data_IF_680191259326
#
_entry.id   IF_680191259326
#
_cell.length_a   1.000
_cell.length_b   1.000
_cell.length_c   1.000
_cell.angle_alpha   90.00
_cell.angle_beta   90.00
_cell.angle_gamma   90.00
#
_symmetry.space_group_name_H-M   'P 1'
#
loop_
_entity.id
_entity.type
_entity.pdbx_description
1 polymer ?
#
# COMPACT_ATOMS: atom_id res chain seq x y z
N UNK A 1 -16.39 -10.05 16.64
CA UNK A 1 -14.81 -10.06 16.89
C UNK A 1 -14.51 -8.44 16.12
N UNK A 2 -13.35 -8.44 16.06
CA UNK A 2 -13.09 -6.97 15.27
C UNK A 2 -11.67 -7.92 14.43
N UNK A 3 -11.66 -7.44 12.59
CA UNK A 3 -11.38 -8.16 11.62
C UNK A 3 -11.79 -9.91 11.76
N UNK A 4 -12.60 -10.16 12.80
CA UNK A 4 -12.73 -11.96 13.05
C UNK A 4 -12.92 -12.70 11.92
N UNK A 5 -13.75 -12.31 10.87
CA UNK A 5 -14.00 -13.23 9.47
C UNK A 5 -12.67 -13.36 8.64
N UNK A 6 -11.66 -12.45 8.98
CA UNK A 6 -11.47 -12.62 8.09
C UNK A 6 -9.25 -13.47 9.00
N UNK A 7 -9.76 -13.26 10.20
CA UNK A 7 -8.54 -13.86 11.04
C UNK A 7 -8.69 -15.19 11.92
N UNK A 8 -9.94 -14.43 13.25
CA UNK A 8 -9.90 -15.51 14.20
C UNK A 8 -11.02 -16.83 13.72
N UNK A 9 -11.62 -16.51 12.77
CA UNK A 9 -12.87 -17.54 12.44
C UNK A 9 -11.88 -18.08 11.66
N UNK A 10 -11.69 -18.21 10.27
CA UNK A 10 -10.42 -18.99 9.59
C UNK A 10 -9.52 -20.30 10.80
N UNK A 11 -9.01 -19.51 11.61
CA UNK A 11 -7.95 -19.98 12.67
C UNK A 11 -9.03 -21.40 13.64
N UNK A 12 -9.63 -21.01 13.96
CA UNK A 12 -10.90 -21.43 14.91
C UNK A 12 -11.46 -22.62 13.55
N UNK A 13 -11.49 -22.44 12.43
CA UNK A 13 -12.68 -23.34 12.12
C UNK A 13 -11.41 -24.47 11.56
N UNK A 14 -10.09 -24.07 11.52
CA UNK A 14 -8.80 -24.94 11.25
C UNK A 14 -9.03 -25.76 12.53
N UNK A 15 -9.21 -25.23 13.71
CA UNK A 15 -8.61 -26.03 15.02
C UNK A 15 -9.53 -27.11 14.87
N UNK A 16 -11.03 -26.70 14.69
CA UNK A 16 -12.02 -27.46 15.24
C UNK A 16 -12.34 -29.09 13.88
N UNK A 17 -11.53 -29.12 12.43
CA UNK A 17 -11.18 -29.94 11.34
C UNK A 17 -10.66 -30.85 12.41
N UNK A 18 -8.89 -30.26 12.70
CA UNK A 18 -8.38 -30.85 13.74
C UNK A 18 -8.48 -31.87 14.47
N UNK A 19 -9.41 -31.09 15.52
CA UNK A 19 -10.07 -31.63 16.65
C UNK A 19 -10.89 -33.12 15.70
N UNK A 20 -11.70 -32.61 14.82
CA UNK A 20 -12.48 -33.88 14.20
C UNK A 20 -11.42 -34.89 13.87
N UNK A 21 -11.21 -34.70 12.55
CA UNK A 21 -9.64 -35.55 12.54
C UNK A 21 -9.13 -36.08 13.47
N UNK A 22 -8.91 -35.90 14.47
CA UNK A 22 -8.13 -36.37 15.60
C UNK A 22 -9.52 -37.38 16.60
N UNK A 23 -10.46 -37.53 16.03
CA UNK A 23 -11.42 -38.16 16.61
C UNK A 23 -12.51 -37.97 17.46
N UNK A 24 -12.49 -36.46 17.45
CA UNK A 24 -13.48 -36.04 18.70
C UNK A 24 -15.03 -35.45 17.65
N UNK A 25 -15.81 -35.59 18.35
CA UNK A 25 -16.56 -35.14 17.66
C UNK A 25 -17.15 -34.16 18.17
N UNK A 26 -17.09 -32.92 17.29
CA UNK A 26 -17.32 -31.69 17.50
C UNK A 26 -18.75 -30.97 17.24
N UNK A 27 -20.04 -30.75 18.59
CA UNK A 27 -21.27 -30.24 17.74
C UNK A 27 -21.87 -28.86 17.68
N UNK A 28 -20.80 -28.12 16.80
CA UNK A 28 -20.23 -26.52 16.84
C UNK A 28 -20.58 -26.89 15.03
N UNK A 29 -21.60 -26.24 14.50
CA UNK A 29 -21.14 -25.57 13.25
C UNK A 29 -20.98 -24.19 13.17
N UNK A 30 -20.15 -23.96 12.28
CA UNK A 30 -19.21 -22.48 12.47
C UNK A 30 -19.83 -21.54 10.95
N UNK A 31 -20.68 -22.48 10.11
CA UNK A 31 -21.29 -21.88 9.22
C UNK A 31 -22.51 -21.45 8.89
N UNK A 32 -23.36 -22.07 9.73
CA UNK A 32 -24.88 -21.45 10.46
C UNK A 32 -24.95 -20.06 11.78
N UNK A 33 -24.07 -19.88 12.21
CA UNK A 33 -24.32 -18.43 12.79
C UNK A 33 -23.92 -17.05 12.19
N UNK A 34 -24.54 -16.29 12.67
CA UNK A 34 -24.24 -15.09 12.30
C UNK A 34 -23.30 -14.37 12.56
N UNK A 35 -22.33 -14.36 11.85
CA UNK A 35 -21.34 -13.64 12.27
C UNK A 35 -21.21 -11.82 12.57
N UNK A 36 -20.76 -11.23 13.40
CA UNK A 36 -20.91 -9.85 13.64
C UNK A 36 -19.31 -9.41 13.53
N UNK A 37 -18.55 -8.77 12.60
CA UNK A 37 -17.50 -8.10 12.63
C UNK A 37 -17.45 -7.03 12.80
N UNK A 38 -17.25 -6.50 14.11
CA UNK A 38 -16.67 -4.75 14.23
C UNK A 38 -16.14 -3.62 13.78
N UNK A 39 -14.43 -4.32 12.78
CA UNK A 39 -14.66 -3.84 11.94
C UNK A 39 -14.72 -3.58 10.40
N UNK A 40 -16.12 -4.17 10.29
CA UNK A 40 -17.16 -4.03 8.73
C UNK A 40 -17.95 -2.90 9.29
N UNK A 41 -18.36 -3.08 10.56
CA UNK A 41 -19.41 -2.11 11.04
C UNK A 41 -18.59 -0.53 11.07
N UNK A 42 -17.78 -0.92 11.58
CA UNK A 42 -16.70 0.40 11.85
C UNK A 42 -16.52 1.10 10.43
N UNK A 43 -16.05 0.29 9.18
CA UNK A 43 -15.61 0.86 7.81
C UNK A 43 -16.55 1.17 7.44
N UNK A 44 -17.68 0.55 7.23
CA UNK A 44 -19.00 0.93 6.64
C UNK A 44 -19.65 2.53 7.04
N UNK A 45 -19.67 2.53 8.44
CA UNK A 45 -19.87 3.58 8.98
C UNK A 45 -18.80 4.87 9.14
N UNK A 46 -17.81 4.81 9.23
CA UNK A 46 -16.96 6.07 9.07
C UNK A 46 -15.96 5.88 7.72
N UNK A 47 -16.64 6.10 6.62
CA UNK A 47 -15.69 6.27 5.81
C UNK A 47 -14.36 6.60 5.24
N UNK A 48 -13.37 6.28 5.27
CA UNK A 48 -12.22 6.20 4.77
C UNK A 48 -11.69 7.99 3.34
N UNK A 49 -12.96 8.90 2.86
CA UNK A 49 -12.45 9.45 2.23
C UNK A 49 -12.55 11.33 2.70
N UNK A 50 -12.03 12.19 1.42
CA UNK A 50 -12.10 13.18 1.35
C UNK A 50 -13.43 14.25 2.53
N UNK A 51 -14.25 14.03 2.13
CA UNK A 51 -15.68 14.69 2.41
C UNK A 51 -15.81 13.55 4.26
N UNK A 52 -15.33 12.50 4.33
CA UNK A 52 -15.43 12.11 6.15
C UNK A 52 -14.46 13.09 6.52
N UNK A 53 -12.75 12.74 6.07
CA UNK A 53 -11.42 14.05 6.79
C UNK A 53 -12.08 15.13 7.16
N UNK A 54 -12.99 16.00 5.41
CA UNK A 54 -12.90 17.13 6.14
C UNK A 54 -14.04 17.52 7.38
N UNK A 55 -15.12 16.35 7.10
CA UNK A 55 -16.24 16.71 8.39
C UNK A 55 -15.39 16.51 9.90
N UNK A 56 -14.36 15.67 9.65
CA UNK A 56 -13.85 15.34 10.94
C UNK A 56 -12.62 16.29 11.30
N UNK A 57 -12.18 16.79 10.61
CA UNK A 57 -11.31 18.15 10.94
C UNK A 57 -11.36 19.38 10.78
N UNK A 58 -12.63 19.59 10.01
CA UNK A 58 -13.38 21.10 9.62
C UNK A 58 -14.30 21.54 9.87
N UNK A 59 -14.98 21.05 11.36
CA UNK A 59 -15.94 21.41 12.09
C UNK A 59 -17.37 20.79 11.45
N UNK A 60 -17.18 19.67 11.28
CA UNK A 60 -18.74 18.26 11.58
C UNK A 60 -19.57 18.70 9.95
N UNK A 61 -19.28 20.16 9.00
CA UNK A 61 -19.93 20.41 7.76
C UNK A 61 -19.16 19.62 6.96
N UNK A 62 -20.17 19.32 5.90
CA UNK A 62 -19.94 19.12 4.24
C UNK A 62 -19.36 20.28 3.73
N UNK A 63 -18.25 20.34 2.62
CA UNK A 63 -17.83 20.89 1.61
C UNK A 63 -18.88 21.11 0.07
N UNK A 64 -19.20 22.41 -0.39
CA UNK A 64 -19.53 22.65 -1.70
C UNK A 64 -18.92 21.66 -2.65
N UNK A 65 -19.95 21.78 -3.56
CA UNK A 65 -19.46 21.19 -5.12
C UNK A 65 -17.71 19.91 -4.84
N UNK A 66 -18.50 19.07 -4.08
CA UNK A 66 -17.44 18.11 -4.04
C UNK A 66 -17.58 17.27 -5.18
N UNK A 67 -16.11 16.52 -5.88
CA UNK A 67 -15.91 16.35 -7.25
C UNK A 67 -15.84 16.92 -8.01
N UNK A 68 -15.14 18.55 -7.97
CA UNK A 68 -14.81 19.53 -8.81
C UNK A 68 -13.00 19.41 -7.98
N UNK A 69 -12.16 19.21 -9.08
CA UNK A 69 -10.60 19.62 -9.02
C UNK A 69 -10.31 20.49 -7.90
N UNK A 70 -11.07 21.56 -7.82
CA UNK A 70 -10.82 23.18 -7.01
C UNK A 70 -11.61 22.57 -5.48
N UNK A 71 -13.18 22.49 -5.83
CA UNK A 71 -13.00 22.08 -4.53
C UNK A 71 -12.21 21.12 -3.56
N UNK A 72 -11.79 20.12 -4.39
CA UNK A 72 -11.40 19.01 -3.58
C UNK A 72 -9.95 19.15 -3.16
N UNK A 73 -9.04 20.07 -4.34
CA UNK A 73 -8.47 20.76 -3.28
C UNK A 73 -7.81 21.43 -2.17
N UNK A 74 -9.67 22.40 -2.15
CA UNK A 74 -9.23 23.41 -0.76
C UNK A 74 -9.75 23.20 0.38
N UNK A 75 -10.44 21.67 0.03
CA UNK A 75 -10.90 20.80 1.22
C UNK A 75 -9.73 19.72 1.57
N UNK A 76 -9.10 19.32 0.71
CA UNK A 76 -8.11 18.37 1.01
C UNK A 76 -6.73 19.32 1.60
N UNK A 77 -6.36 20.78 1.63
CA UNK A 77 -5.87 21.83 2.35
C UNK A 77 -6.07 21.81 3.53
N UNK A 78 -7.52 22.37 3.63
CA UNK A 78 -8.54 22.30 4.89
C UNK A 78 -8.12 21.49 5.67
N UNK A 79 -7.92 19.93 5.34
CA UNK A 79 -7.98 18.72 6.31
C UNK A 79 -6.27 18.45 6.68
N UNK A 80 -5.22 19.14 6.06
CA UNK A 80 -3.83 19.36 6.14
C UNK A 80 -3.91 20.49 7.47
N UNK A 81 -4.54 21.56 7.33
CA UNK A 81 -4.75 22.10 8.47
C UNK A 81 -5.01 21.91 9.69
N UNK A 82 -6.68 21.80 9.35
CA UNK A 82 -6.81 20.09 10.92
C UNK A 82 -6.01 19.62 11.36
N UNK A 83 -5.38 19.08 10.44
CA UNK A 83 -4.40 17.34 11.39
C UNK A 83 -3.51 18.25 11.50
N UNK A 84 -2.85 19.47 11.35
CA UNK A 84 -1.75 20.15 11.86
C UNK A 84 -2.16 20.61 13.62
N UNK A 85 -3.17 21.18 13.18
CA UNK A 85 -4.01 21.90 14.65
C UNK A 85 -4.05 20.80 15.36
N UNK A 86 -4.53 19.31 15.13
CA UNK A 86 -5.18 18.47 15.76
C UNK A 86 -3.63 17.96 16.57
N UNK A 87 -2.63 17.40 15.88
CA UNK A 87 -1.75 16.67 15.77
C UNK A 87 -0.33 17.51 16.04
N UNK A 88 -0.58 18.89 16.11
CA UNK A 88 1.07 19.47 16.49
C UNK A 88 1.92 18.99 17.31
N UNK A 89 2.16 18.30 17.95
CA UNK A 89 2.84 17.71 18.63
C UNK A 89 3.39 16.45 18.07
N UNK A 90 2.71 15.99 17.32
CA UNK A 90 3.10 14.76 16.15
C UNK A 90 3.90 15.13 14.85
N UNK A 91 2.70 16.05 14.46
CA UNK A 91 2.87 16.35 12.85
C UNK A 91 3.46 17.64 13.35
N UNK A 92 4.63 17.83 12.36
CA UNK A 92 5.75 18.58 12.30
C UNK A 92 5.39 19.75 10.71
N UNK A 93 4.99 20.98 10.88
CA UNK A 93 4.44 21.51 9.84
C UNK A 93 5.84 21.73 8.45
N UNK A 94 6.40 20.62 8.11
CA UNK A 94 7.46 20.61 7.45
C UNK A 94 7.55 19.50 6.44
N UNK A 95 7.61 20.20 4.99
CA UNK A 95 7.02 19.21 4.19
C UNK A 95 8.16 18.00 4.22
N UNK A 96 9.14 18.22 4.41
CA UNK A 96 10.19 16.43 4.54
C UNK A 96 9.65 15.57 5.30
N UNK A 97 8.98 16.27 7.20
CA UNK A 97 8.68 15.80 7.81
C UNK A 97 7.37 14.64 7.30
N UNK A 98 6.50 15.57 6.75
CA UNK A 98 4.79 15.63 6.18
C UNK A 98 4.65 14.54 5.03
N UNK A 99 5.85 14.55 3.95
CA UNK A 99 6.38 13.28 2.55
C UNK A 99 6.45 12.02 3.49
N UNK A 100 6.75 12.13 4.35
CA UNK A 100 7.43 11.24 5.33
C UNK A 100 6.66 10.02 5.84
N UNK A 101 5.31 10.56 5.86
CA UNK A 101 4.51 9.92 6.93
C UNK A 101 3.50 8.92 6.16
N UNK A 102 3.44 7.73 6.48
CA UNK A 102 3.18 6.59 5.80
C UNK A 102 3.76 6.26 4.27
N UNK A 103 4.38 6.65 3.80
CA UNK A 103 4.98 6.39 2.52
C UNK A 103 6.29 5.47 2.74
N UNK A 104 6.39 4.11 2.50
CA UNK A 104 7.44 3.08 1.86
C UNK A 104 8.02 4.23 0.58
N UNK A 105 9.10 5.14 0.63
CA UNK A 105 9.96 5.84 -0.71
C UNK A 105 9.38 4.95 -2.23
N UNK A 106 8.68 5.16 -2.67
CA UNK A 106 8.23 4.67 -3.71
C UNK A 106 8.82 5.72 -4.82
N UNK A 107 9.50 4.38 -5.79
CA UNK A 107 10.73 5.28 -6.78
C UNK A 107 9.93 5.58 -8.03
N UNK A 108 9.04 5.40 -8.11
CA UNK A 108 7.93 5.52 -9.47
C UNK A 108 6.43 5.97 -8.69
N UNK A 109 5.40 6.35 -9.33
CA UNK A 109 4.44 7.11 -9.05
C UNK A 109 3.09 6.11 -8.69
N UNK A 110 3.71 4.78 -9.83
CA UNK A 110 2.34 3.79 -9.63
C UNK A 110 2.85 3.19 -8.11
N UNK A 111 3.99 3.07 -7.35
CA UNK A 111 4.33 2.34 -6.15
C UNK A 111 4.70 1.03 -6.73
N UNK A 112 5.18 0.42 -7.81
CA UNK A 112 5.33 -0.55 -8.89
C UNK A 112 7.52 -0.90 -8.11
N UNK A 113 7.93 0.82 -7.99
CA UNK A 113 9.17 0.39 -7.66
C UNK A 113 9.13 1.19 -6.40
N UNK A 114 9.90 0.96 -5.38
CA UNK A 114 10.30 1.42 -3.92
C UNK A 114 11.46 1.03 -3.70
N UNK A 115 11.95 1.81 -2.95
CA UNK A 115 13.07 1.89 -2.17
C UNK A 115 13.35 0.68 -1.33
N UNK A 116 14.28 -0.11 -1.11
CA UNK A 116 14.45 -1.01 0.19
C UNK A 116 15.19 -0.62 0.90
N UNK A 117 15.39 -1.14 2.09
CA UNK A 117 15.99 -0.51 3.57
C UNK A 117 17.37 -0.10 3.48
N UNK A 118 18.26 -1.06 2.46
CA UNK A 118 19.81 -0.99 1.78
C UNK A 118 19.61 0.24 0.74
N UNK A 119 18.68 0.89 0.53
CA UNK A 119 18.47 1.69 -0.67
C UNK A 119 18.52 1.16 -1.98
N UNK A 120 18.70 0.22 -2.38
CA UNK A 120 18.47 -1.07 -3.73
C UNK A 120 16.66 -0.56 -4.06
N UNK A 121 16.49 -0.38 -5.27
CA UNK A 121 15.25 -0.57 -5.59
C UNK A 121 14.91 -2.04 -5.93
N UNK A 122 13.85 -2.15 -5.04
CA UNK A 122 13.08 -3.26 -4.90
C UNK A 122 11.34 -3.54 -5.48
N UNK A 123 11.23 -4.41 -6.34
CA UNK A 123 9.99 -4.51 -7.51
C UNK A 123 8.85 -4.74 -6.49
N UNK A 124 7.76 -4.06 -6.26
CA UNK A 124 6.90 -4.19 -5.04
C UNK A 124 5.37 -4.90 -5.88
N UNK A 125 5.41 -5.35 -7.02
CA UNK A 125 4.21 -6.14 -7.61
C UNK A 125 5.23 -7.47 -8.52
N UNK A 126 3.37 -8.53 -8.94
CA UNK A 126 3.47 -9.29 -9.78
C UNK A 126 4.57 -10.53 -9.00
N UNK A 127 5.24 -11.17 -10.20
CA UNK A 127 5.62 -12.45 -10.02
C UNK A 127 6.82 -12.15 -8.95
N UNK A 128 7.69 -11.15 -9.05
CA UNK A 128 9.42 -10.46 -8.19
C UNK A 128 8.55 -9.75 -7.28
N UNK A 129 7.71 -9.59 -6.91
CA UNK A 129 7.10 -8.73 -5.56
C UNK A 129 8.51 -9.56 -4.59
N UNK A 130 8.77 -8.08 -3.72
CA UNK A 130 9.94 -7.84 -2.68
C UNK A 130 11.41 -8.35 -2.94
N UNK A 131 11.51 -8.90 -4.97
CA UNK A 131 12.72 -9.18 -5.16
C UNK A 131 13.63 -7.91 -5.38
N UNK A 132 14.99 -7.21 -5.36
CA UNK A 132 15.65 -6.72 -5.95
C UNK A 132 16.04 -6.36 -7.48
N UNK A 133 15.43 -5.29 -7.89
CA UNK A 133 15.70 -4.98 -9.77
C UNK A 133 17.05 -5.59 -10.08
N UNK A 134 17.63 -5.26 -8.98
CA UNK A 134 18.85 -5.58 -10.15
C UNK A 134 19.32 -6.65 -10.07
N UNK A 135 18.74 -8.20 -8.94
CA UNK A 135 18.92 -9.50 -9.72
C UNK A 135 17.84 -9.96 -10.32
N UNK A 136 16.35 -9.38 -10.36
CA UNK A 136 15.48 -9.90 -11.66
C UNK A 136 16.47 -9.23 -12.93
N UNK A 137 17.32 -8.39 -13.14
CA UNK A 137 17.45 -7.77 -14.35
C UNK A 137 18.70 -9.26 -14.48
N UNK A 138 19.33 -9.10 -13.42
CA UNK A 138 20.32 -10.15 -14.13
C UNK A 138 19.90 -11.74 -14.48
N UNK A 139 19.18 -11.98 -13.99
CA UNK A 139 18.26 -13.45 -13.71
C UNK A 139 17.26 -13.38 -15.27
N UNK A 140 16.47 -12.73 -15.29
CA UNK A 140 15.64 -12.66 -16.26
C UNK A 140 14.89 -10.89 -16.78
N UNK A 141 15.96 -11.00 -17.36
CA UNK A 141 15.99 -9.89 -18.49
C UNK A 141 14.76 -9.06 -19.44
N UNK A 142 14.14 -10.02 -19.40
CA UNK A 142 12.75 -10.10 -20.41
C UNK A 142 11.61 -9.15 -19.48
N UNK A 143 11.90 -9.51 -18.53
CA UNK A 143 11.03 -8.69 -17.33
C UNK A 143 10.79 -7.27 -17.71
N UNK A 144 12.20 -6.40 -17.82
CA UNK A 144 12.59 -5.29 -18.00
C UNK A 144 11.45 -4.31 -19.38
N UNK A 145 12.01 -5.50 -20.61
CA UNK A 145 11.34 -5.80 -21.98
C UNK A 145 9.90 -5.77 -21.42
N UNK A 146 8.86 -6.67 -20.96
CA UNK A 146 7.85 -7.11 -20.59
C UNK A 146 7.35 -5.72 -20.16
N UNK A 147 7.68 -5.06 -18.91
CA UNK A 147 7.41 -3.57 -18.04
C UNK A 147 6.85 -2.64 -19.57
N UNK A 148 8.27 -2.60 -20.29
CA UNK A 148 8.87 -1.49 -21.50
C UNK A 148 7.40 -1.69 -22.37
N UNK A 149 6.99 -2.62 -22.69
CA UNK A 149 5.96 -2.93 -23.76
C UNK A 149 4.37 -3.04 -22.84
N UNK A 150 4.29 -3.74 -21.75
CA UNK A 150 3.36 -3.76 -21.59
C UNK A 150 2.71 -2.59 -21.01
N UNK A 151 1.10 -2.17 -20.67
CA UNK A 151 0.35 -1.42 -20.03
C UNK A 151 0.75 -0.43 -18.85
N UNK A 152 1.65 -0.41 -18.68
CA UNK A 152 2.52 0.63 -17.34
C UNK A 152 2.50 2.09 -17.48
N UNK A 153 2.13 2.70 -16.53
CA UNK A 153 2.56 4.13 -16.93
C UNK A 153 3.69 4.58 -17.05
N UNK A 154 3.65 5.67 -18.06
CA UNK A 154 5.07 6.01 -18.49
C UNK A 154 6.18 6.25 -17.34
N UNK A 155 5.91 6.96 -16.45
CA UNK A 155 6.83 7.06 -15.00
C UNK A 155 7.61 5.63 -14.52
N UNK A 156 6.50 4.50 -14.58
CA UNK A 156 7.30 3.45 -14.15
C UNK A 156 8.17 2.79 -15.13
N UNK A 157 7.81 2.84 -16.48
CA UNK A 157 8.53 2.66 -17.86
C UNK A 157 9.81 3.65 -17.67
N UNK A 158 9.96 4.23 -17.48
CA UNK A 158 11.14 5.63 -17.10
C UNK A 158 11.95 4.94 -16.24
N UNK A 159 11.57 5.00 -15.15
CA UNK A 159 12.52 4.35 -13.85
C UNK A 159 12.97 3.24 -14.23
N UNK A 160 12.12 2.12 -14.89
CA UNK A 160 13.03 0.75 -14.99
C UNK A 160 14.22 0.80 -16.09
N UNK A 161 13.34 1.80 -17.35
CA UNK A 161 14.76 1.53 -18.10
C UNK A 161 15.70 2.46 -17.29
N UNK A 162 15.35 3.74 -16.51
CA UNK A 162 16.95 4.37 -15.60
C UNK A 162 17.29 2.92 -15.02
N UNK A 163 16.57 1.97 -14.53
CA UNK A 163 17.65 1.52 -13.66
C UNK A 163 18.33 0.24 -14.47
N UNK A 164 17.77 -0.17 -15.90
CA UNK A 164 18.39 -0.74 -16.85
C UNK A 164 19.57 -0.31 -17.56
N UNK A 165 19.75 1.06 -17.80
CA UNK A 165 21.03 1.76 -18.28
C UNK A 165 21.68 1.78 -16.88
N UNK A 166 21.72 2.00 -15.68
CA UNK A 166 22.34 1.44 -14.28
C UNK A 166 23.16 0.62 -14.48
N UNK A 167 22.44 -0.67 -14.11
CA UNK A 167 22.90 -1.82 -14.46
C UNK A 167 23.89 -2.22 -15.68
N UNK A 168 23.07 -2.09 -16.90
CA UNK A 168 24.48 -2.11 -17.82
C UNK A 168 26.25 -1.45 -17.84
N UNK A 169 25.47 0.16 -17.65
CA UNK A 169 26.86 0.91 -17.02
C UNK A 169 27.87 -0.11 -16.15
N UNK A 170 27.05 -0.44 -15.14
CA UNK A 170 28.20 -0.94 -13.69
C UNK A 170 28.80 -2.35 -14.36
N UNK A 171 27.80 -3.08 -15.17
CA UNK A 171 28.60 -4.29 -15.55
C UNK A 171 29.66 -4.23 -16.91
N UNK A 172 29.26 -3.26 -17.30
CA UNK A 172 30.94 -2.52 -18.09
C UNK A 172 31.90 -1.87 -17.80
N UNK A 173 31.63 -1.12 -16.52
CA UNK A 173 32.43 -0.74 -15.54
C UNK A 173 33.36 -1.64 -14.90
N UNK A 174 32.21 -2.94 -14.03
CA UNK A 174 33.45 -3.67 -14.08
C UNK A 174 34.23 -5.12 -14.86
N UNK A 175 33.63 -4.37 -16.12
CA UNK A 175 34.50 -5.77 -17.22
C UNK A 175 35.58 -5.06 -17.25
N UNK A 176 36.10 -3.64 -17.78
CA UNK A 176 36.97 -2.84 -18.16
C UNK A 176 37.89 -2.46 -17.32
N UNK A 177 37.17 -2.36 -15.95
CA UNK A 177 38.13 -1.54 -15.08
C UNK A 177 38.87 -2.79 -14.02
N UNK A 178 39.16 -3.53 -14.97
CA UNK A 178 40.58 -4.25 -14.57
C UNK A 178 41.69 -4.35 -15.36
#
# INVERSE_FOLDING_TARGET
GFNSTKFDLPMLAEEFERVELAGKKLNVDLHSPKMVDVQNIYHTMEPRNLKAAYRFYCGGEDFDNAHTAEADTLATYAVLKGQLDKYGDALKNDVNTLSSFGNKKSIDFAGYLIQGDDGDAVINFGKFKGKKARDVYNTERSYFSWIQNGAFMLDTKKQFAKLEQEFAMEKLKTKWGK
#
